data_IF_646575634330
#
_entry.id   IF_646575634330
#
_cell.length_a   1.000
_cell.length_b   1.000
_cell.length_c   1.000
_cell.angle_alpha   90.00
_cell.angle_beta   90.00
_cell.angle_gamma   90.00
#
_symmetry.space_group_name_H-M   'P 1'
#
loop_
_entity.id
_entity.type
_entity.pdbx_description
1 polymer ?
#
# COMPACT_ATOMS: atom_id res chain seq x y z
N UNK A 1 -2.13 -9.51 -2.97
CA UNK A 1 -2.13 -9.03 -4.44
C UNK A 1 -3.15 -8.18 -4.67
N UNK A 2 -2.48 -7.34 -5.39
CA UNK A 2 -3.33 -6.31 -5.97
C UNK A 2 -3.85 -6.57 -7.51
N UNK A 3 -4.78 -6.52 -8.22
CA UNK A 3 -4.88 -6.59 -9.83
C UNK A 3 -4.06 -6.19 -10.68
N UNK A 4 -3.50 -5.13 -10.03
CA UNK A 4 -2.29 -4.62 -11.00
C UNK A 4 -0.98 -5.67 -10.33
N UNK A 5 -0.82 -6.16 -9.78
CA UNK A 5 0.12 -6.82 -9.31
C UNK A 5 -0.46 -8.46 -10.00
N UNK A 6 -1.41 -8.46 -10.41
CA UNK A 6 -1.66 -10.15 -11.28
C UNK A 6 -1.34 -9.88 -12.60
N UNK A 7 -1.83 -8.46 -13.45
CA UNK A 7 -1.70 -7.86 -14.69
C UNK A 7 -0.24 -7.79 -14.88
N UNK A 8 0.74 -7.49 -13.94
CA UNK A 8 1.89 -7.27 -14.03
C UNK A 8 3.14 -8.87 -14.09
N UNK A 9 2.13 -9.68 -13.33
CA UNK A 9 2.88 -10.96 -13.28
C UNK A 9 2.74 -12.15 -14.47
N UNK A 10 1.60 -11.30 -15.26
CA UNK A 10 1.64 -12.00 -17.01
C UNK A 10 2.66 -11.50 -17.89
N UNK A 11 3.30 -10.36 -17.48
CA UNK A 11 4.53 -10.17 -18.69
C UNK A 11 5.98 -10.77 -18.43
N UNK A 12 6.27 -11.44 -19.64
CA UNK A 12 7.63 -12.75 -19.43
C UNK A 12 8.58 -11.84 -19.09
N UNK A 13 9.37 -12.48 -18.32
CA UNK A 13 10.66 -11.88 -17.59
C UNK A 13 10.86 -10.80 -16.20
N UNK A 14 9.92 -10.25 -16.30
CA UNK A 14 9.92 -9.80 -15.32
C UNK A 14 10.05 -9.83 -13.85
N UNK A 15 10.39 -9.07 -13.01
CA UNK A 15 10.69 -9.59 -11.20
C UNK A 15 9.53 -8.99 -10.45
N UNK A 16 8.96 -9.30 -9.88
CA UNK A 16 7.57 -8.95 -9.50
C UNK A 16 8.24 -8.74 -7.96
N UNK A 17 8.08 -6.83 -7.54
CA UNK A 17 8.02 -6.55 -6.28
C UNK A 17 6.73 -5.95 -5.76
N UNK A 18 6.46 -6.35 -4.66
CA UNK A 18 5.03 -6.20 -4.29
C UNK A 18 5.84 -5.33 -2.80
N UNK A 19 4.63 -4.12 -2.94
CA UNK A 19 4.79 -3.10 -1.81
C UNK A 19 3.20 -3.43 -0.78
N UNK A 20 3.37 -3.11 0.40
CA UNK A 20 1.66 -2.84 1.18
C UNK A 20 1.38 -1.33 1.06
N UNK A 21 2.00 -0.25 0.16
CA UNK A 21 1.29 1.05 -0.14
C UNK A 21 1.96 1.35 -1.51
N UNK A 22 0.98 1.96 -1.91
CA UNK A 22 1.17 2.64 -3.64
C UNK A 22 2.51 3.50 -3.43
N UNK A 23 2.58 4.62 -2.17
CA UNK A 23 3.11 5.75 -2.02
C UNK A 23 4.88 5.00 -2.02
N UNK A 24 4.99 4.03 -1.04
CA UNK A 24 6.54 3.19 -0.94
C UNK A 24 6.44 2.99 -2.33
N UNK A 25 5.76 1.95 -3.45
CA UNK A 25 6.13 1.82 -4.21
C UNK A 25 6.66 2.71 -5.39
N UNK A 26 6.06 4.28 -6.03
CA UNK A 26 6.29 5.26 -6.27
C UNK A 26 7.65 5.87 -5.68
N UNK A 27 7.89 5.19 -4.57
CA UNK A 27 9.79 5.60 -3.41
C UNK A 27 10.60 5.41 -4.12
N UNK A 28 10.10 3.87 -4.06
CA UNK A 28 11.30 3.20 -4.70
C UNK A 28 11.33 3.17 -5.98
N UNK A 29 10.67 3.24 -7.08
CA UNK A 29 10.76 3.82 -8.55
C UNK A 29 11.89 5.10 -8.49
N UNK A 30 11.32 5.94 -7.77
CA UNK A 30 12.19 7.30 -7.65
C UNK A 30 13.58 7.49 -7.44
N UNK A 31 13.70 6.06 -6.04
CA UNK A 31 15.29 5.99 -5.76
C UNK A 31 15.86 4.73 -6.83
N UNK A 32 15.07 4.43 -7.62
CA UNK A 32 15.92 3.92 -8.60
C UNK A 32 15.91 2.29 -8.93
N UNK A 33 15.40 1.49 -7.24
CA UNK A 33 15.18 0.23 -6.58
C UNK A 33 14.72 -0.71 -7.91
N UNK A 34 13.65 -0.07 -7.80
CA UNK A 34 12.47 -0.50 -9.27
C UNK A 34 12.38 0.05 -10.37
N UNK A 35 12.55 -0.47 -11.95
CA UNK A 35 12.14 0.22 -12.54
C UNK A 35 10.79 0.66 -13.56
N UNK A 36 9.89 -0.24 -12.73
CA UNK A 36 8.40 0.20 -13.18
C UNK A 36 7.74 0.20 -11.72
N UNK A 37 6.59 0.95 -12.16
CA UNK A 37 5.49 0.47 -11.06
C UNK A 37 3.87 0.55 -11.56
N UNK A 38 3.61 -0.37 -10.81
CA UNK A 38 1.64 -0.83 -11.63
C UNK A 38 0.87 0.06 -10.52
N UNK A 39 0.06 0.70 -10.91
CA UNK A 39 -0.97 1.21 -9.58
C UNK A 39 -1.83 2.27 -10.38
N UNK A 40 -3.03 2.15 -9.27
CA UNK A 40 -4.19 2.96 -10.31
C UNK A 40 -3.83 4.87 -10.63
N UNK A 41 -4.10 5.07 -11.38
CA UNK A 41 -3.65 6.32 -12.51
C UNK A 41 -4.44 7.12 -11.59
N UNK A 42 -5.55 7.72 -10.89
CA UNK A 42 -5.62 9.07 -10.04
C UNK A 42 -4.88 8.94 -8.46
N UNK A 43 -4.57 7.63 -7.94
CA UNK A 43 -3.50 7.47 -6.84
C UNK A 43 -2.30 8.27 -7.51
N UNK A 44 -1.66 7.60 -8.48
CA UNK A 44 -0.54 7.55 -8.78
C UNK A 44 -0.24 9.36 -9.35
N UNK A 45 -1.30 9.45 -10.16
CA UNK A 45 -1.21 11.37 -10.90
C UNK A 45 -1.69 12.16 -9.18
N UNK A 46 -2.53 11.76 -8.03
CA UNK A 46 -2.41 12.55 -6.92
C UNK A 46 -0.86 12.48 -6.30
N UNK A 47 -0.73 11.77 -6.20
CA UNK A 47 0.47 10.89 -5.47
C UNK A 47 2.14 11.85 -6.00
N UNK A 48 1.95 12.23 -7.17
CA UNK A 48 2.79 12.84 -8.07
C UNK A 48 3.11 14.25 -7.70
N UNK A 49 1.82 14.61 -7.95
CA UNK A 49 1.36 16.32 -7.65
C UNK A 49 1.76 16.14 -5.87
N UNK A 50 1.40 15.59 -4.77
CA UNK A 50 1.66 16.15 -3.54
C UNK A 50 2.99 15.78 -3.21
N UNK A 51 3.54 14.70 -3.74
CA UNK A 51 5.16 14.01 -3.12
C UNK A 51 6.13 14.77 -4.35
N UNK A 52 6.12 15.91 -4.93
CA UNK A 52 6.42 16.46 -5.82
C UNK A 52 7.83 15.37 -6.24
N UNK A 53 7.11 14.24 -6.89
CA UNK A 53 8.25 13.39 -7.58
C UNK A 53 8.46 13.93 -9.04
N UNK A 54 9.45 14.82 -8.87
CA UNK A 54 9.95 15.16 -10.82
C UNK A 54 10.62 14.21 -11.41
N UNK A 55 11.01 13.44 -11.17
CA UNK A 55 11.85 12.14 -11.95
C UNK A 55 11.14 10.93 -12.30
N UNK A 56 9.79 11.06 -12.18
CA UNK A 56 8.78 9.81 -12.38
C UNK A 56 7.70 10.79 -13.48
N UNK A 57 7.67 9.70 -14.07
CA UNK A 57 6.51 10.61 -15.32
C UNK A 57 5.20 8.89 -15.42
N UNK A 58 4.23 8.94 -15.77
CA UNK A 58 3.04 8.12 -15.95
C UNK A 58 3.71 7.47 -17.54
N UNK A 59 4.06 6.52 -17.67
CA UNK A 59 4.17 5.86 -19.12
C UNK A 59 3.11 4.46 -19.20
N UNK A 60 3.03 4.18 -20.98
CA UNK A 60 2.00 3.51 -21.30
C UNK A 60 0.55 3.58 -21.20
N UNK A 61 -0.04 3.10 -22.00
CA UNK A 61 -1.41 2.72 -22.26
C UNK A 61 -2.07 2.30 -20.09
N UNK A 62 -3.04 2.29 -20.13
CA UNK A 62 -3.77 1.75 -18.72
C UNK A 62 -4.05 0.13 -19.25
N UNK A 63 -3.21 -0.45 -18.50
CA UNK A 63 -3.63 -2.11 -17.89
C UNK A 63 -5.32 -2.75 -18.30
N UNK A 64 -6.12 -1.64 -17.67
CA UNK A 64 -7.30 -2.09 -16.95
C UNK A 64 -7.88 -0.75 -16.80
N UNK A 65 -9.23 -0.69 -17.39
CA UNK A 65 -9.83 0.65 -17.11
C UNK A 65 -11.23 0.48 -16.32
N UNK A 66 -10.55 0.78 -15.14
CA UNK A 66 -11.42 0.20 -13.61
C UNK A 66 -12.05 1.67 -13.06
N UNK A 67 -13.18 1.55 -13.54
CA UNK A 67 -14.25 2.91 -12.71
C UNK A 67 -14.67 2.52 -11.24
N UNK A 68 -14.66 3.82 -10.58
CA UNK A 68 -14.84 3.81 -9.65
C UNK A 68 -16.35 4.46 -9.21
N UNK A 69 -17.32 3.53 -8.32
CA UNK A 69 -18.94 3.98 -8.29
C UNK A 69 -19.22 4.30 -6.74
N UNK A 70 -19.94 4.76 -6.50
CA UNK A 70 -20.74 5.05 -5.18
C UNK A 70 -21.03 3.89 -4.53
N UNK A 71 -21.10 3.16 -3.54
CA UNK A 71 -21.22 1.72 -3.03
C UNK A 71 -23.02 2.60 -2.21
N UNK A 72 -24.04 1.54 -2.53
CA UNK A 72 -25.02 1.60 -1.88
C UNK A 72 -26.01 0.70 -1.28
N UNK A 73 -26.68 0.54 -0.22
CA UNK A 73 -27.50 -0.77 0.11
C UNK A 73 -28.15 -1.11 -0.68
N UNK A 74 -28.09 -2.71 -1.04
CA UNK A 74 -29.52 -3.12 -2.44
C UNK A 74 -30.47 -2.75 -2.78
N UNK A 75 -31.03 -1.86 -3.52
CA UNK A 75 -32.61 -1.77 -3.02
C UNK A 75 -32.83 0.18 -2.81
N UNK A 76 -31.53 0.58 -2.46
CA UNK A 76 -31.45 1.67 -2.14
C UNK A 76 -32.31 2.75 -2.86
N UNK A 77 -33.05 3.51 -2.41
CA UNK A 77 -33.51 4.26 -3.26
C UNK A 77 -32.70 5.60 -3.84
N UNK A 78 -32.10 6.15 -2.65
CA UNK A 78 -30.55 6.98 -3.11
C UNK A 78 -30.03 6.64 -4.26
N UNK A 79 -30.08 5.43 -4.89
CA UNK A 79 -29.01 5.17 -6.29
C UNK A 79 -29.40 6.16 -7.25
N UNK A 80 -30.57 6.14 -7.70
CA UNK A 80 -31.06 7.12 -8.69
C UNK A 80 -30.98 8.55 -8.63
N UNK A 81 -31.30 8.88 -7.39
CA UNK A 81 -30.81 10.52 -6.88
C UNK A 81 -29.54 10.98 -7.20
N UNK A 82 -28.51 9.81 -6.86
CA UNK A 82 -27.10 10.42 -6.79
C UNK A 82 -26.40 9.98 -8.72
N UNK A 83 -27.48 9.04 -9.43
CA UNK A 83 -26.79 8.93 -10.78
C UNK A 83 -27.49 10.16 -11.20
N UNK A 84 -28.67 10.64 -11.61
CA UNK A 84 -29.45 11.84 -11.68
C UNK A 84 -27.93 12.70 -11.43
N UNK A 85 -27.86 13.43 -10.24
CA UNK A 85 -26.90 14.22 -9.69
C UNK A 85 -25.57 13.99 -10.47
N UNK A 86 -25.26 12.77 -10.59
CA UNK A 86 -23.30 12.37 -11.32
C UNK A 86 -23.35 12.89 -12.69
N UNK A 87 -25.24 12.53 -13.60
CA UNK A 87 -25.26 13.14 -14.81
C UNK A 87 -24.84 14.25 -14.86
N UNK A 88 -25.65 15.04 -14.06
CA UNK A 88 -25.81 16.66 -14.06
C UNK A 88 -24.51 17.78 -14.32
N UNK A 89 -23.61 16.36 -13.15
CA UNK A 89 -22.35 17.00 -13.02
C UNK A 89 -21.19 17.19 -14.21
N UNK A 90 -21.53 15.54 -14.71
CA UNK A 90 -20.69 15.36 -16.01
C UNK A 90 -21.42 16.08 -16.89
N UNK A 91 -22.39 16.57 -17.35
CA UNK A 91 -22.78 17.54 -18.35
C UNK A 91 -22.42 18.99 -18.32
N UNK A 92 -21.87 19.21 -17.13
CA UNK A 92 -20.94 20.49 -16.68
C UNK A 92 -19.61 20.54 -16.88
N UNK A 93 -18.97 21.30 -17.17
CA UNK A 93 -17.28 22.01 -16.60
C UNK A 93 -17.35 21.27 -15.21
N UNK A 94 -18.17 21.71 -13.98
CA UNK A 94 -17.56 21.26 -12.95
C UNK A 94 -16.46 20.03 -12.86
N UNK A 95 -17.21 18.73 -13.24
CA UNK A 95 -16.33 17.35 -13.16
C UNK A 95 -14.90 17.63 -13.51
N UNK A 96 -14.80 18.53 -14.64
CA UNK A 96 -13.58 18.37 -15.42
C UNK A 96 -12.56 19.66 -14.23
N UNK A 97 -13.09 20.63 -13.64
CA UNK A 97 -12.29 21.97 -13.43
C UNK A 97 -11.89 20.83 -11.49
N UNK A 98 -12.80 20.12 -11.18
CA UNK A 98 -12.61 18.57 -9.52
C UNK A 98 -11.47 18.11 -10.35
N UNK A 99 -11.75 17.28 -11.23
CA UNK A 99 -10.28 16.18 -11.97
C UNK A 99 -9.02 17.05 -11.76
N UNK A 100 -8.70 18.26 -12.55
CA UNK A 100 -7.85 19.06 -12.86
C UNK A 100 -7.30 19.97 -11.62
N UNK A 101 -8.39 20.30 -10.61
CA UNK A 101 -7.77 20.59 -9.03
C UNK A 101 -7.30 19.59 -8.42
N UNK A 102 -7.41 18.11 -8.60
CA UNK A 102 -7.11 17.36 -7.46
C UNK A 102 -6.24 16.13 -8.22
N UNK A 103 -5.93 16.09 -9.59
CA UNK A 103 -5.50 15.47 -10.50
C UNK A 103 -4.46 15.68 -11.64
N UNK A 104 -4.35 16.90 -11.97
CA UNK A 104 -3.70 17.74 -12.89
C UNK A 104 -3.98 16.92 -14.34
N UNK A 105 -4.83 16.79 -15.24
CA UNK A 105 -5.04 16.36 -16.11
C UNK A 105 -6.46 16.51 -16.98
N UNK A 106 -6.63 15.66 -18.08
CA UNK A 106 -8.08 15.93 -18.68
C UNK A 106 -8.99 14.48 -18.00
N UNK A 107 -9.99 14.70 -17.71
CA UNK A 107 -10.34 13.02 -17.03
C UNK A 107 -11.07 12.26 -18.45
N UNK A 108 -10.52 11.07 -17.61
CA UNK A 108 -11.22 9.69 -18.87
C UNK A 108 -13.09 10.01 -19.27
N UNK A 109 -12.80 9.58 -20.25
CA UNK A 109 -14.41 8.95 -20.76
C UNK A 109 -14.95 8.04 -20.00
N UNK A 110 -15.30 8.39 -19.17
CA UNK A 110 -16.94 7.28 -18.43
C UNK A 110 -17.61 6.64 -19.34
N UNK A 111 -18.26 4.99 -19.37
CA UNK A 111 -18.63 4.66 -19.36
C UNK A 111 -20.35 4.93 -19.19
N UNK A 112 -21.76 4.85 -19.87
CA UNK A 112 -23.03 5.17 -19.10
C UNK A 112 -23.58 4.45 -18.48
N UNK A 113 -22.77 3.08 -17.77
CA UNK A 113 -22.93 2.37 -17.40
C UNK A 113 -21.62 1.46 -16.61
N UNK A 114 -21.89 1.26 -15.58
CA UNK A 114 -19.98 0.90 -15.10
C UNK A 114 -20.22 -0.68 -15.79
N UNK A 115 -19.13 -1.01 -16.26
CA UNK A 115 -18.63 -2.66 -16.94
C UNK A 115 -19.25 -3.66 -15.88
N UNK A 116 -19.03 -3.45 -14.62
CA UNK A 116 -19.08 -4.45 -13.46
C UNK A 116 -20.60 -4.42 -13.32
N UNK A 117 -21.55 -3.88 -13.68
CA UNK A 117 -22.90 -4.19 -13.47
C UNK A 117 -23.09 -5.31 -15.22
N UNK A 118 -22.70 -5.22 -15.74
CA UNK A 118 -23.05 -6.06 -17.39
C UNK A 118 -23.23 -7.59 -16.72
N UNK A 119 -22.49 -7.93 -15.70
CA UNK A 119 -22.15 -9.21 -14.82
C UNK A 119 -23.57 -9.04 -13.55
N UNK A 120 -23.55 -10.82 -13.07
CA UNK A 120 -24.56 -11.01 -12.13
C UNK A 120 -23.98 -10.22 -10.96
N UNK A 121 -24.13 -9.77 -10.11
CA UNK A 121 -23.64 -9.25 -8.78
C UNK A 121 -23.36 -10.13 -8.09
N UNK A 122 -22.07 -10.54 -8.15
CA UNK A 122 -21.52 -11.69 -7.17
C UNK A 122 -21.70 -11.57 -6.11
N UNK A 123 -22.73 -12.44 -5.23
CA UNK A 123 -23.34 -12.88 -4.10
C UNK A 123 -22.39 -12.93 -3.10
N UNK A 124 -22.19 -12.17 -2.00
CA UNK A 124 -20.96 -12.44 -0.92
C UNK A 124 -21.16 -13.46 -0.60
N UNK A 125 -20.51 -14.83 -0.54
CA UNK A 125 -20.83 -16.20 -0.22
C UNK A 125 -19.62 -16.08 0.93
N UNK A 126 -20.32 -16.48 2.17
CA UNK A 126 -19.01 -16.31 3.25
C UNK A 126 -18.45 -17.81 3.47
N UNK A 127 -18.94 -18.65 2.94
CA UNK A 127 -18.55 -20.18 2.97
C UNK A 127 -17.67 -19.89 1.68
N UNK A 128 -16.94 -19.01 0.69
CA UNK A 128 -16.02 -19.17 -0.43
C UNK A 128 -14.84 -18.08 -0.09
N UNK A 129 -14.94 -17.73 1.35
CA UNK A 129 -14.06 -16.65 1.54
C UNK A 129 -13.53 -17.11 2.88
N UNK A 130 -14.66 -18.03 3.60
CA UNK A 130 -14.08 -18.99 4.79
C UNK A 130 -12.59 -19.35 4.91
N UNK A 131 -12.28 -20.06 3.68
CA UNK A 131 -10.40 -20.88 3.64
C UNK A 131 -9.68 -19.78 3.21
N UNK A 132 -9.68 -18.74 2.94
CA UNK A 132 -8.66 -17.61 3.13
C UNK A 132 -9.01 -16.89 3.92
N UNK A 133 -10.29 -16.85 4.86
CA UNK A 133 -9.73 -16.18 6.45
C UNK A 133 -8.90 -16.94 7.46
N UNK A 134 -9.27 -18.22 6.98
CA UNK A 134 -8.71 -19.65 7.87
C UNK A 134 -7.50 -19.79 7.61
N UNK A 135 -6.88 -19.26 6.34
CA UNK A 135 -5.36 -19.49 5.69
C UNK A 135 -4.62 -18.44 6.48
N UNK A 136 -5.11 -17.05 6.26
CA UNK A 136 -4.93 -15.54 7.13
C UNK A 136 -4.72 -15.90 8.42
N UNK A 137 -6.01 -16.12 9.15
CA UNK A 137 -5.85 -16.52 10.56
C UNK A 137 -4.85 -17.32 11.04
N UNK A 138 -4.32 -18.90 10.65
CA UNK A 138 -3.43 -19.83 10.54
C UNK A 138 -2.39 -19.04 10.56
N UNK A 139 -1.37 -18.10 9.31
CA UNK A 139 -0.54 -17.79 9.44
C UNK A 139 -0.27 -16.60 10.69
N UNK A 140 -1.22 -16.31 10.89
CA UNK A 140 -1.18 -14.95 12.23
C UNK A 140 -0.72 -15.73 13.19
N UNK A 141 -1.39 -16.76 14.03
CA UNK A 141 -1.50 -17.42 15.13
C UNK A 141 0.53 -18.61 14.76
N UNK A 142 1.10 -18.69 13.81
CA UNK A 142 1.82 -19.45 13.53
C UNK A 142 3.19 -18.11 13.83
N UNK A 143 3.14 -16.73 13.12
CA UNK A 143 3.86 -15.65 13.47
C UNK A 143 3.90 -15.72 15.04
N UNK A 144 2.73 -15.37 15.49
CA UNK A 144 2.52 -15.01 16.74
C UNK A 144 3.02 -16.23 17.69
N UNK A 145 2.92 -17.21 17.55
CA UNK A 145 3.97 -18.68 17.99
C UNK A 145 5.34 -18.17 18.40
N UNK A 146 5.68 -18.02 17.05
CA UNK A 146 7.05 -18.07 16.44
C UNK A 146 7.87 -16.98 17.08
N UNK A 147 7.01 -15.78 17.40
CA UNK A 147 7.18 -14.57 17.71
C UNK A 147 7.63 -14.74 19.61
N UNK A 148 6.91 -15.37 19.95
CA UNK A 148 6.44 -15.30 21.75
C UNK A 148 8.02 -16.38 22.29
N UNK A 149 7.63 -17.77 21.10
CA UNK A 149 8.93 -18.26 21.38
C UNK A 149 10.24 -17.51 21.34
N UNK A 150 10.58 -17.31 20.60
CA UNK A 150 11.86 -16.93 19.92
C UNK A 150 12.27 -15.36 21.10
N UNK A 151 11.26 -14.64 20.85
CA UNK A 151 11.52 -13.45 21.53
C UNK A 151 11.58 -13.81 23.56
N UNK A 152 10.86 -14.69 23.68
CA UNK A 152 10.77 -15.31 25.33
C UNK A 152 12.46 -15.79 25.48
N UNK A 153 13.03 -16.55 24.40
CA UNK A 153 14.39 -16.99 24.82
C UNK A 153 14.95 -16.15 24.69
N UNK A 154 15.04 -14.93 23.65
CA UNK A 154 16.06 -13.89 23.31
C UNK A 154 16.10 -12.94 24.51
N UNK A 155 14.62 -12.67 24.88
CA UNK A 155 14.51 -11.63 25.81
C UNK A 155 15.25 -12.47 27.41
N UNK A 156 15.38 -13.41 28.11
CA UNK A 156 15.29 -14.10 28.92
C UNK A 156 16.79 -13.95 28.58
N UNK A 157 17.26 -14.37 27.67
CA UNK A 157 19.08 -14.14 27.52
C UNK A 157 19.61 -13.12 28.19
N UNK A 158 19.07 -11.91 26.95
CA UNK A 158 19.17 -10.24 27.22
C UNK A 158 18.96 -9.97 28.41
N UNK A 159 17.98 -10.34 29.19
CA UNK A 159 17.96 -9.86 30.93
C UNK A 159 19.11 -10.28 31.53
N UNK A 160 19.50 -11.79 31.74
CA UNK A 160 20.29 -12.59 32.11
C UNK A 160 21.69 -11.84 32.17
N UNK A 161 22.22 -11.59 30.50
CA UNK A 161 23.17 -10.70 29.93
C UNK A 161 23.34 -9.60 30.69
N UNK A 162 22.43 -8.79 30.78
CA UNK A 162 21.89 -7.11 31.62
C UNK A 162 22.75 -7.23 32.90
N UNK A 163 22.38 -8.30 33.49
CA UNK A 163 22.88 -8.37 35.49
C UNK A 163 24.35 -8.95 34.93
N UNK A 164 24.98 -9.27 34.66
CA UNK A 164 26.30 -9.82 34.58
C UNK A 164 27.46 -8.69 35.19
N UNK A 165 27.84 -9.80 36.00
CA UNK A 165 28.80 -9.15 36.34
C UNK A 165 30.10 -8.58 35.74
N UNK A 166 30.37 -9.02 34.33
CA UNK A 166 30.99 -8.33 33.34
C UNK A 166 30.49 -6.92 32.73
N UNK A 167 30.87 -5.75 33.09
CA UNK A 167 30.18 -4.74 33.14
C UNK A 167 29.87 -3.77 31.71
N UNK A 168 31.00 -4.11 30.50
CA UNK A 168 30.92 -3.89 29.26
C UNK A 168 29.70 -4.89 28.57
N UNK A 169 29.28 -5.35 28.77
CA UNK A 169 28.14 -6.85 28.33
C UNK A 169 26.73 -6.18 28.96
N UNK A 170 26.74 -5.67 30.48
CA UNK A 170 25.59 -5.08 31.07
C UNK A 170 25.00 -4.07 30.95
N UNK A 171 26.13 -3.07 30.06
CA UNK A 171 25.80 -1.81 30.07
C UNK A 171 25.48 -1.86 28.45
N UNK A 172 25.86 -2.77 27.31
CA UNK A 172 25.71 -2.95 25.88
C UNK A 172 23.93 -3.29 26.09
N UNK A 173 24.14 -4.30 27.01
CA UNK A 173 22.83 -4.51 26.37
C UNK A 173 21.72 -3.72 27.19
N UNK A 174 21.81 -3.13 27.97
CA UNK A 174 21.15 -2.21 29.02
C UNK A 174 20.73 -0.87 27.81
N UNK A 175 21.81 -0.19 26.72
CA UNK A 175 22.20 0.35 25.94
C UNK A 175 21.04 -0.16 24.48
N UNK A 176 21.05 -1.10 24.52
CA UNK A 176 19.96 -1.92 23.27
C UNK A 176 18.69 -2.04 24.03
N UNK A 177 18.43 -1.99 24.92
CA UNK A 177 17.16 -2.39 25.51
C UNK A 177 16.43 -1.09 25.91
N UNK A 178 17.01 -0.05 26.33
CA UNK A 178 16.82 1.40 26.95
C UNK A 178 16.66 2.07 25.36
N UNK A 179 17.32 1.77 24.08
CA UNK A 179 16.76 2.27 22.71
C UNK A 179 15.33 1.60 21.94
N UNK A 180 15.68 0.24 22.46
CA UNK A 180 13.97 -0.15 21.55
C UNK A 180 13.14 -0.24 22.39
N UNK A 181 13.56 -0.31 23.96
CA UNK A 181 11.91 0.30 24.38
C UNK A 181 11.83 1.85 24.84
N UNK A 182 12.72 2.71 24.50
CA UNK A 182 12.39 3.99 24.93
C UNK A 182 12.13 4.73 23.51
N UNK A 183 12.48 4.29 22.16
CA UNK A 183 11.81 4.69 20.84
C UNK A 183 10.31 4.37 20.56
N UNK A 184 10.14 5.08 20.00
CA UNK A 184 8.65 4.31 19.23
C UNK A 184 9.04 3.67 17.75
N UNK A 185 7.95 2.37 18.21
CA UNK A 185 8.55 1.13 17.20
C UNK A 185 8.64 2.05 15.55
N UNK A 186 7.25 3.04 15.34
CA UNK A 186 7.43 3.57 14.11
C UNK A 186 8.64 4.27 13.42
N UNK A 187 9.23 4.96 14.40
CA UNK A 187 10.05 6.00 14.46
C UNK A 187 11.09 4.71 13.63
N UNK A 188 11.40 4.24 13.96
CA UNK A 188 13.02 2.75 13.86
C UNK A 188 12.38 2.18 12.34
N UNK A 189 11.06 1.93 12.21
CA UNK A 189 10.85 1.37 10.68
C UNK A 189 11.11 3.13 9.89
N UNK A 190 10.22 4.13 10.04
CA UNK A 190 10.57 5.03 9.59
C UNK A 190 11.98 5.09 9.55
N UNK A 191 13.03 4.92 10.17
CA UNK A 191 14.53 5.54 10.04
C UNK A 191 15.33 4.62 9.46
N UNK A 192 14.93 3.23 9.59
CA UNK A 192 15.66 2.52 8.56
C UNK A 192 14.89 2.25 7.26
N UNK A 193 13.81 2.40 6.87
CA UNK A 193 12.98 2.66 5.67
C UNK A 193 13.57 3.54 5.20
N UNK A 194 13.29 5.24 5.52
CA UNK A 194 14.06 7.04 4.78
C UNK A 194 15.24 6.60 5.14
N UNK A 195 15.64 6.80 6.55
CA UNK A 195 17.17 7.40 6.41
C UNK A 195 18.53 6.18 5.77
N UNK A 196 18.43 5.22 6.30
CA UNK A 196 19.36 4.31 5.65
C UNK A 196 19.49 4.49 4.03
N UNK A 197 18.34 4.40 3.15
CA UNK A 197 18.74 4.62 1.99
C UNK A 197 19.24 5.59 1.58
N UNK A 198 18.76 6.88 2.35
CA UNK A 198 19.02 8.10 2.16
C UNK A 198 20.63 8.57 2.55
N UNK A 199 21.08 8.01 3.80
CA UNK A 199 22.75 7.82 4.33
C UNK A 199 23.45 7.26 2.62
N UNK A 200 22.71 5.84 2.59
CA UNK A 200 23.48 5.00 1.60
C UNK A 200 23.67 5.72 0.11
N UNK A 201 22.99 6.65 -0.21
CA UNK A 201 22.95 7.69 -1.34
C UNK A 201 23.96 8.71 -1.38
N UNK A 202 24.15 9.02 -0.24
CA UNK A 202 25.25 10.50 0.38
C UNK A 202 26.55 9.68 0.17
N UNK A 203 26.82 8.62 0.33
CA UNK A 203 28.09 7.32 0.35
C UNK A 203 28.23 6.90 -1.08
N UNK A 204 27.69 6.44 -1.81
CA UNK A 204 27.48 5.89 -2.89
C UNK A 204 26.69 6.90 -4.01
N UNK A 205 28.21 7.59 -4.64
CA UNK A 205 27.71 8.99 -5.68
C UNK A 205 26.83 8.36 -7.24
#
# INVERSE_FOLDING_TARGET
MTTGAQEAAKIPGVELSTFDNSALALQELSNGKVDAVVNDSPVTLYAIKVGNLNNVEVVGELLTEEYYGIAFPKGSPNVAKVNDALDELLKTDKYRALYQKWFAGEPPKLPLVAPALEGEAAAFNILSIFPTLLYGATITILLTAFSVFFGSIGGTLLATASISDFKPLGWLCRIYTDFFRGTPLLVQIFMIYFGLPSLLKGICF
#
